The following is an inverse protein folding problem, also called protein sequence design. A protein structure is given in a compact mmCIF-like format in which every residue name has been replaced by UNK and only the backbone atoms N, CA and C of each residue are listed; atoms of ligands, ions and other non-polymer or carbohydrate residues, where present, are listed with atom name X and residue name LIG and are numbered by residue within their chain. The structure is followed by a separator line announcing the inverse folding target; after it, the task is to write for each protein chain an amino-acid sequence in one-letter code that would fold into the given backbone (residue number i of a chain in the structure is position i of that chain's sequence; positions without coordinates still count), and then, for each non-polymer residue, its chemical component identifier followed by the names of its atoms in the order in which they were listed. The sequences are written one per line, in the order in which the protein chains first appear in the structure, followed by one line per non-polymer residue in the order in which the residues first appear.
data_IF_337472928183
#
_entry.id   IF_337472928183
#
_cell.length_a   1.000
_cell.length_b   1.000
_cell.length_c   1.000
_cell.angle_alpha   90.00
_cell.angle_beta   90.00
_cell.angle_gamma   90.00
#
_symmetry.space_group_name_H-M   'P 1'
#
loop_
_entity.id
_entity.type
_entity.pdbx_description
1 polymer ?
#
# COMPACT_ATOMS: atom_id res chain seq x y z
N UNK A 1 18.03 -65.89 -14.58
CA UNK A 1 17.63 -64.51 -14.72
C UNK A 1 19.09 -63.92 -15.33
N UNK A 2 19.07 -63.41 -16.25
CA UNK A 2 20.49 -62.88 -16.52
C UNK A 2 20.54 -61.53 -15.56
N UNK A 3 22.37 -61.08 -15.30
CA UNK A 3 22.60 -59.86 -14.88
C UNK A 3 21.78 -58.77 -15.56
N UNK A 4 21.54 -58.80 -16.58
CA UNK A 4 20.53 -57.37 -17.88
C UNK A 4 19.14 -57.35 -17.42
N UNK A 5 18.78 -58.59 -16.63
CA UNK A 5 17.32 -58.24 -16.14
C UNK A 5 17.44 -57.63 -14.80
N UNK A 6 18.29 -57.58 -14.12
CA UNK A 6 17.89 -57.14 -12.80
C UNK A 6 18.38 -55.41 -13.25
N UNK A 7 19.90 -55.46 -13.95
CA UNK A 7 20.07 -54.04 -14.35
C UNK A 7 18.91 -53.02 -14.46
N UNK A 8 17.98 -53.29 -15.29
CA UNK A 8 16.78 -52.93 -16.02
C UNK A 8 15.90 -52.72 -14.99
N UNK A 9 15.20 -54.10 -14.30
CA UNK A 9 14.67 -53.90 -13.12
C UNK A 9 14.50 -52.58 -12.10
N UNK A 10 15.85 -52.29 -11.66
CA UNK A 10 16.78 -51.60 -10.45
C UNK A 10 16.75 -50.28 -11.47
N UNK A 11 16.89 -49.92 -12.51
CA UNK A 11 16.82 -48.66 -13.37
C UNK A 11 15.30 -48.38 -13.28
N UNK A 12 14.12 -49.21 -13.34
CA UNK A 12 13.06 -48.85 -13.75
C UNK A 12 12.44 -48.40 -12.46
N UNK A 13 12.89 -49.16 -10.62
CA UNK A 13 12.28 -48.84 -9.59
C UNK A 13 13.11 -47.51 -9.04
N UNK A 14 14.60 -47.49 -10.13
CA UNK A 14 14.46 -45.56 -9.27
C UNK A 14 14.00 -44.88 -10.44
N UNK A 15 14.09 -45.21 -11.45
CA UNK A 15 12.84 -43.92 -12.32
C UNK A 15 11.59 -43.57 -11.72
N UNK A 16 10.91 -44.73 -10.92
CA UNK A 16 9.86 -44.57 -10.10
C UNK A 16 10.10 -43.69 -9.00
N UNK A 17 11.25 -43.73 -8.32
CA UNK A 17 11.06 -43.60 -7.25
C UNK A 17 11.15 -41.92 -7.49
N UNK A 18 12.51 -41.47 -8.93
CA UNK A 18 12.43 -40.07 -8.99
C UNK A 18 11.27 -39.73 -8.93
N UNK A 19 10.31 -40.19 -10.04
CA UNK A 19 8.77 -39.92 -10.52
C UNK A 19 8.35 -39.56 -9.74
N UNK A 20 8.11 -40.57 -8.21
CA UNK A 20 6.90 -40.56 -7.03
C UNK A 20 7.64 -38.99 -6.18
N UNK A 21 9.05 -39.07 -6.20
CA UNK A 21 9.71 -37.93 -5.51
C UNK A 21 9.50 -36.39 -6.03
N UNK A 22 8.93 -36.53 -7.58
CA UNK A 22 8.47 -35.51 -8.09
C UNK A 22 7.34 -35.21 -7.99
N UNK A 23 6.25 -36.11 -8.39
CA UNK A 23 4.98 -35.73 -7.52
C UNK A 23 4.77 -35.62 -6.57
N UNK A 24 5.55 -36.22 -5.18
CA UNK A 24 5.01 -35.59 -4.13
C UNK A 24 6.05 -34.39 -3.60
N UNK A 25 6.17 -33.52 -4.49
CA UNK A 25 6.54 -32.42 -4.37
C UNK A 25 5.87 -31.44 -5.35
N UNK A 26 5.13 -31.57 -5.70
CA UNK A 26 3.79 -30.77 -5.97
C UNK A 26 2.93 -30.42 -5.13
N UNK A 27 3.18 -29.86 -4.16
CA UNK A 27 2.19 -29.28 -3.20
C UNK A 27 1.09 -28.48 -4.15
N UNK A 28 0.15 -29.37 -4.34
CA UNK A 28 -1.27 -28.85 -5.45
C UNK A 28 -1.39 -27.22 -5.81
N UNK A 29 -0.73 -27.02 -7.02
CA UNK A 29 -1.46 -25.85 -7.53
C UNK A 29 -2.82 -26.49 -8.37
N UNK A 30 -3.89 -26.05 -7.13
CA UNK A 30 -5.10 -25.58 -7.60
C UNK A 30 -5.67 -25.20 -8.51
N UNK A 31 -6.27 -25.52 -9.70
CA UNK A 31 -6.12 -24.48 -10.94
C UNK A 31 -6.83 -23.19 -10.93
N UNK A 32 -7.42 -23.01 -9.26
CA UNK A 32 -8.12 -21.76 -9.37
C UNK A 32 -6.88 -19.88 -8.21
N UNK A 33 -5.63 -20.87 -8.54
CA UNK A 33 -5.05 -19.75 -7.60
C UNK A 33 -5.26 -19.62 -5.99
N UNK A 34 -6.07 -20.77 -5.55
CA UNK A 34 -6.15 -20.80 -4.10
C UNK A 34 -5.43 -21.23 -3.33
N UNK A 35 -4.43 -20.44 -2.45
CA UNK A 35 -3.62 -20.79 -1.54
C UNK A 35 -4.09 -21.10 -0.10
N UNK A 36 -3.69 -21.96 0.80
CA UNK A 36 -4.08 -22.11 2.18
C UNK A 36 -2.88 -21.42 2.78
N UNK A 37 -2.43 -20.84 3.82
CA UNK A 37 -1.92 -20.51 4.81
C UNK A 37 -1.45 -21.59 5.25
N UNK A 38 -0.21 -22.20 5.53
CA UNK A 38 0.34 -23.12 6.52
C UNK A 38 1.36 -22.76 7.29
N UNK A 39 1.10 -22.63 8.12
CA UNK A 39 2.05 -22.16 9.58
C UNK A 39 3.46 -23.36 9.28
N UNK A 40 3.46 -24.83 9.32
CA UNK A 40 4.41 -25.39 8.63
C UNK A 40 5.59 -25.27 7.30
N UNK A 41 4.94 -24.36 6.59
CA UNK A 41 5.66 -23.94 5.26
C UNK A 41 6.50 -22.69 5.62
N UNK A 42 6.07 -21.74 7.15
CA UNK A 42 6.61 -20.45 7.02
C UNK A 42 8.04 -20.91 7.59
N UNK A 43 8.74 -19.52 6.65
CA UNK A 43 9.93 -19.92 6.82
C UNK A 43 10.57 -18.89 7.76
N UNK A 44 11.11 -18.53 8.84
CA UNK A 44 11.34 -17.03 9.69
C UNK A 44 12.79 -16.85 9.32
N UNK A 45 12.42 -15.21 8.81
CA UNK A 45 13.75 -14.72 8.22
C UNK A 45 13.78 -13.50 9.49
N UNK A 46 15.47 -13.27 10.02
CA UNK A 46 15.33 -12.56 10.84
C UNK A 46 16.33 -11.70 9.85
N UNK A 47 15.66 -10.11 9.70
CA UNK A 47 16.64 -9.38 9.44
C UNK A 47 18.16 -9.08 9.15
N UNK A 48 19.34 -9.09 8.42
CA UNK A 48 20.41 -8.61 9.06
C UNK A 48 20.46 -7.13 8.40
N UNK A 49 21.13 -6.49 9.60
CA UNK A 49 21.34 -4.66 9.95
C UNK A 49 22.64 -4.36 8.68
N UNK A 50 22.28 -3.56 7.58
CA UNK A 50 23.77 -3.20 6.77
C UNK A 50 24.35 -2.44 7.96
N UNK A 51 26.04 -2.21 7.31
CA UNK A 51 26.52 -1.04 8.02
C UNK A 51 26.61 -0.04 6.74
N UNK A 52 26.19 0.92 7.57
CA UNK A 52 25.58 2.19 7.37
C UNK A 52 24.55 3.14 7.15
N UNK A 53 24.00 4.61 8.15
CA UNK A 53 22.82 4.75 7.85
C UNK A 53 22.74 5.56 6.46
N UNK A 54 21.70 5.17 5.73
CA UNK A 54 20.80 6.37 4.46
C UNK A 54 20.62 7.77 4.68
N UNK A 55 21.24 8.49 5.91
CA UNK A 55 20.70 9.95 5.95
C UNK A 55 21.01 10.42 4.97
N UNK A 56 22.54 10.39 4.34
CA UNK A 56 23.01 11.58 3.74
C UNK A 56 21.91 11.47 2.23
N UNK A 57 20.80 11.18 2.11
CA UNK A 57 20.35 11.25 0.58
C UNK A 57 18.98 11.63 0.91
N UNK A 58 18.42 12.53 1.96
CA UNK A 58 16.71 12.49 1.32
C UNK A 58 17.07 14.52 1.77
N UNK A 59 16.22 14.69 0.83
CA UNK A 59 15.76 15.88 0.26
C UNK A 59 14.21 16.25 1.20
N UNK A 60 13.82 17.58 1.09
CA UNK A 60 13.03 18.03 2.27
C UNK A 60 11.99 19.82 1.28
N UNK A 61 10.82 19.10 1.62
CA UNK A 61 10.30 20.52 0.63
C UNK A 61 9.71 20.66 2.74
N UNK A 62 9.77 22.02 2.81
CA UNK A 62 8.87 22.51 4.39
C UNK A 62 7.64 23.79 3.88
N UNK A 63 7.34 24.22 4.69
CA UNK A 63 6.66 25.10 4.42
C UNK A 63 7.55 26.94 3.63
N UNK A 64 8.39 26.94 4.31
CA UNK A 64 9.34 27.87 3.66
C UNK A 64 9.91 27.74 2.10
N UNK A 65 9.87 26.41 2.04
CA UNK A 65 10.42 26.55 0.23
C UNK A 65 8.91 26.71 0.22
N UNK A 66 7.81 26.62 0.11
CA UNK A 66 6.36 27.26 -0.64
C UNK A 66 6.29 28.73 -0.27
N UNK A 67 6.98 29.40 1.02
CA UNK A 67 6.60 30.79 0.97
C UNK A 67 5.23 31.23 1.75
N UNK A 68 4.41 29.82 2.41
CA UNK A 68 3.24 30.20 3.24
C UNK A 68 3.49 30.40 4.39
N UNK A 69 2.62 31.40 4.69
CA UNK A 69 2.32 32.10 5.94
C UNK A 69 2.30 31.11 7.29
N UNK A 70 2.57 31.44 8.49
CA UNK A 70 2.93 30.47 9.69
C UNK A 70 1.08 30.05 10.05
N UNK A 71 0.67 30.73 9.33
CA UNK A 71 -0.71 29.48 9.63
C UNK A 71 -1.35 29.10 8.83
N UNK A 72 -0.61 27.84 8.07
CA UNK A 72 -0.39 27.15 7.59
C UNK A 72 0.13 25.78 8.08
N UNK A 73 -0.58 24.72 7.57
CA UNK A 73 -0.01 23.67 7.82
C UNK A 73 -0.10 22.32 6.43
N UNK A 74 1.11 21.52 5.91
CA UNK A 74 0.56 21.00 5.14
C UNK A 74 -0.33 19.43 5.42
N UNK A 75 -0.67 19.00 4.58
CA UNK A 75 -2.15 18.01 5.03
C UNK A 75 -1.45 16.45 3.76
N UNK A 76 -2.22 15.91 3.34
CA UNK A 76 -1.84 15.49 2.78
C UNK A 76 -1.08 15.12 1.45
N UNK A 77 -0.39 14.79 0.80
CA UNK A 77 0.57 14.81 -0.10
C UNK A 77 0.61 13.40 -1.07
N UNK A 78 1.01 13.71 -2.50
CA UNK A 78 1.34 12.20 -3.24
C UNK A 78 2.18 13.14 -4.66
N UNK A 79 3.10 11.78 -4.71
CA UNK A 79 4.04 12.22 -5.97
C UNK A 79 4.05 11.66 -7.58
N UNK A 80 4.08 12.32 -8.20
CA UNK A 80 4.30 11.72 -9.84
C UNK A 80 5.46 12.65 -10.92
N UNK A 81 6.70 11.49 -10.58
CA UNK A 81 7.99 12.06 -11.12
C UNK A 81 8.34 13.09 -10.42
N UNK A 82 8.79 14.31 -10.86
CA UNK A 82 9.29 15.04 -10.21
C UNK A 82 8.35 16.82 -9.59
N UNK A 83 6.64 15.95 -9.89
CA UNK A 83 5.33 16.80 -9.10
C UNK A 83 5.44 16.07 -7.86
N UNK A 84 4.99 16.98 -6.94
CA UNK A 84 5.02 16.63 -5.39
C UNK A 84 3.20 17.66 -5.47
N UNK A 85 2.05 16.93 -5.17
CA UNK A 85 1.32 17.67 -4.85
C UNK A 85 0.63 17.40 -3.18
N UNK A 86 0.61 18.87 -2.59
CA UNK A 86 0.19 18.51 -1.30
C UNK A 86 -0.92 19.65 -1.44
N UNK A 87 -1.84 19.07 -0.10
CA UNK A 87 -2.84 19.70 0.63
C UNK A 87 -2.13 20.62 1.67
N UNK A 88 -3.11 21.83 1.37
CA UNK A 88 -2.23 23.01 2.60
C UNK A 88 -3.65 23.37 2.78
N UNK A 89 -3.59 23.33 4.53
CA UNK A 89 -5.16 24.14 5.14
C UNK A 89 -4.26 25.74 5.93
N UNK A 90 -5.22 26.49 6.09
CA UNK A 90 -5.10 27.49 5.94
C UNK A 90 -6.29 27.66 7.63
N UNK A 91 -5.08 28.20 8.57
CA UNK A 91 -6.24 28.18 9.82
C UNK A 91 -6.82 30.00 10.11
N UNK A 92 -7.56 29.65 10.81
CA UNK A 92 -8.26 31.12 11.77
C UNK A 92 -8.00 31.71 12.42
N UNK A 93 -7.82 32.38 13.33
CA UNK A 93 -7.19 32.53 14.70
C UNK A 93 -7.93 31.74 15.74
N UNK A 94 -8.84 30.90 15.43
CA UNK A 94 -9.11 30.07 16.84
C UNK A 94 -8.90 28.51 16.34
N UNK A 95 -7.67 28.38 15.54
CA UNK A 95 -7.23 26.83 15.22
C UNK A 95 -8.48 26.12 14.13
N UNK A 96 -9.22 27.06 13.55
CA UNK A 96 -10.56 26.63 12.50
C UNK A 96 -9.64 26.33 11.14
N UNK A 97 -9.92 25.52 10.31
CA UNK A 97 -9.59 25.24 8.81
C UNK A 97 -10.33 26.30 7.80
N UNK A 98 -9.78 27.65 7.70
CA UNK A 98 -10.67 28.76 6.45
C UNK A 98 -10.53 28.08 5.45
N UNK A 99 -9.87 27.52 5.11
CA UNK A 99 -9.63 27.08 3.27
C UNK A 99 -8.35 26.27 3.28
N UNK A 100 -8.77 24.81 2.57
CA UNK A 100 -7.50 24.23 2.02
C UNK A 100 -7.53 24.38 0.74
N UNK A 101 -6.39 24.51 0.44
CA UNK A 101 -5.41 24.51 -1.22
C UNK A 101 -4.77 22.96 -1.55
N UNK A 102 -4.92 22.72 -2.46
CA UNK A 102 -4.51 21.98 -3.44
C UNK A 102 -2.87 22.57 -4.27
N UNK A 103 -1.71 22.25 -4.10
CA UNK A 103 -0.82 22.81 -4.86
C UNK A 103 -0.01 21.80 -5.51
N UNK A 104 0.55 22.26 -6.28
CA UNK A 104 1.73 20.84 -7.24
C UNK A 104 3.29 22.11 -6.89
N UNK A 105 4.05 21.17 -6.48
CA UNK A 105 5.45 21.68 -5.86
C UNK A 105 6.45 20.67 -7.30
N UNK A 106 7.18 21.43 -7.86
CA UNK A 106 8.07 21.25 -8.91
C UNK A 106 9.59 20.53 -8.11
N UNK A 107 10.20 19.58 -8.43
CA UNK A 107 11.31 19.06 -7.80
C UNK A 107 12.32 19.94 -8.17
N UNK A 108 12.47 20.39 -9.78
CA UNK A 108 13.10 20.38 -10.62
C UNK A 108 13.50 21.68 -10.39
N UNK A 109 12.40 22.85 -10.24
CA UNK A 109 12.76 24.33 -10.08
C UNK A 109 12.33 24.88 -9.01
N UNK A 110 11.89 24.20 -7.99
CA UNK A 110 11.38 24.67 -7.07
C UNK A 110 10.47 25.48 -6.46
N UNK A 111 9.52 25.48 -7.48
CA UNK A 111 8.36 26.41 -8.03
C UNK A 111 6.89 25.52 -7.46
N UNK A 112 6.18 26.34 -6.88
CA UNK A 112 4.66 25.90 -6.79
C UNK A 112 3.66 26.82 -7.44
N UNK A 113 2.35 26.00 -7.48
CA UNK A 113 1.70 26.29 -8.32
C UNK A 113 0.09 26.23 -7.31
N UNK A 114 -1.10 26.71 -7.32
CA UNK A 114 -2.00 26.76 -6.74
C UNK A 114 -3.05 25.87 -7.86
N UNK A 115 -3.56 24.88 -7.76
CA UNK A 115 -4.30 24.11 -8.62
C UNK A 115 -6.01 24.38 -7.96
N UNK A 116 -6.03 23.65 -7.00
CA UNK A 116 -7.80 24.25 -6.43
C UNK A 116 -7.55 24.78 -4.99
N UNK A 117 -8.52 25.79 -4.41
CA UNK A 117 -8.97 26.23 -2.90
C UNK A 117 -10.34 25.66 -3.25
N UNK A 118 -10.82 25.43 -1.59
CA UNK A 118 -11.66 25.16 -1.12
C UNK A 118 -12.86 26.38 -1.43
N UNK A 119 -13.96 26.80 -1.37
CA UNK A 119 -14.78 27.55 -0.75
C UNK A 119 -14.97 27.62 0.85
N UNK A 120 -15.26 28.76 1.13
CA UNK A 120 -15.69 28.86 2.40
C UNK A 120 -16.29 28.24 3.40
N UNK A 121 -16.15 27.46 4.11
CA UNK A 121 -16.95 26.59 5.41
C UNK A 121 -16.92 24.83 4.95
N UNK A 122 -16.14 24.65 4.15
CA UNK A 122 -15.42 23.55 3.90
C UNK A 122 -14.42 22.57 4.88
N UNK A 123 -14.33 21.64 5.54
CA UNK A 123 -14.12 21.26 6.81
C UNK A 123 -12.16 20.80 6.64
N UNK A 124 -11.68 20.55 4.80
CA UNK A 124 -10.85 19.73 4.79
C UNK A 124 -10.55 19.34 3.36
N UNK A 125 -9.83 18.61 2.98
CA UNK A 125 -9.40 17.86 1.93
C UNK A 125 -8.68 16.61 2.96
N UNK A 126 -8.75 15.13 2.03
CA UNK A 126 -7.84 14.15 2.69
C UNK A 126 -7.72 13.07 1.76
N UNK A 127 -7.35 12.15 1.72
CA UNK A 127 -6.87 10.95 0.94
C UNK A 127 -6.59 11.32 -0.09
N UNK A 128 -5.09 12.70 -0.34
CA UNK A 128 -4.81 13.12 -1.83
C UNK A 128 -3.99 12.19 -2.57
N UNK A 129 -4.70 11.50 -3.56
CA UNK A 129 -3.87 10.59 -4.32
C UNK A 129 -3.86 11.24 -5.98
N UNK A 130 -2.60 10.81 -6.92
CA UNK A 130 -2.48 11.28 -8.01
C UNK A 130 -2.31 10.11 -9.08
N UNK A 131 -2.73 9.90 -10.44
CA UNK A 131 -2.71 8.82 -11.02
C UNK A 131 -2.98 9.19 -12.48
N UNK A 132 -1.94 9.16 -13.20
CA UNK A 132 -2.28 9.46 -15.04
C UNK A 132 -2.44 11.16 -15.03
N UNK A 133 -3.54 11.82 -15.28
CA UNK A 133 -3.58 13.01 -15.55
C UNK A 133 -4.54 13.53 -14.78
N UNK A 134 -5.06 12.87 -13.60
CA UNK A 134 -5.40 13.32 -12.73
C UNK A 134 -5.16 13.24 -11.18
N UNK A 135 -5.74 14.09 -10.44
CA UNK A 135 -6.34 14.20 -9.08
C UNK A 135 -7.09 13.94 -8.42
N UNK A 136 -6.76 12.89 -7.39
CA UNK A 136 -8.33 12.61 -6.37
C UNK A 136 -8.31 12.94 -5.27
N UNK A 137 -9.50 13.55 -4.31
CA UNK A 137 -9.19 13.42 -2.89
C UNK A 137 -10.74 13.44 -2.15
N UNK A 138 -10.69 12.93 -1.25
CA UNK A 138 -11.75 12.97 -0.35
C UNK A 138 -11.98 14.71 0.14
N UNK A 139 -13.26 15.00 -0.14
CA UNK A 139 -13.44 16.79 0.66
C UNK A 139 -15.01 16.49 1.59
N UNK A 140 -15.02 16.85 2.40
CA UNK A 140 -15.57 16.95 3.78
C UNK A 140 -16.17 18.08 3.98
N UNK A 141 -17.52 17.81 4.23
CA UNK A 141 -18.47 18.66 4.47
C UNK A 141 -19.69 18.09 5.62
N UNK A 142 -21.30 19.01 4.41
CA UNK A 142 -22.35 18.26 4.85
C UNK A 142 -22.40 16.88 4.46
N UNK A 143 -21.44 16.46 3.44
CA UNK A 143 -21.43 15.68 2.91
C UNK A 143 -19.72 14.92 2.48
N UNK A 144 -19.35 13.66 2.75
CA UNK A 144 -18.46 13.29 2.04
C UNK A 144 -18.47 12.64 0.40
N UNK A 145 -17.66 13.63 -0.18
CA UNK A 145 -17.38 13.19 -1.80
C UNK A 145 -16.43 13.02 -2.01
N UNK A 146 -15.84 12.33 -3.26
CA UNK A 146 -14.69 12.25 -4.22
C UNK A 146 -14.70 12.81 -4.84
N UNK A 147 -13.70 13.91 -5.09
CA UNK A 147 -13.51 14.23 -6.40
C UNK A 147 -12.28 14.29 -6.94
N UNK A 148 -12.57 14.40 -8.38
CA UNK A 148 -11.45 14.18 -9.55
C UNK A 148 -11.43 15.58 -10.40
N UNK A 149 -9.90 15.74 -10.31
CA UNK A 149 -9.27 17.09 -10.90
C UNK A 149 -8.57 16.53 -12.02
N UNK A 150 -8.78 17.00 -13.39
CA UNK A 150 -8.15 16.33 -14.40
C UNK A 150 -7.06 17.80 -14.58
N UNK A 151 -5.90 17.86 -14.52
CA UNK A 151 -4.80 18.39 -14.47
C UNK A 151 -4.24 19.01 -16.04
N UNK A 152 -5.03 18.38 -16.68
CA UNK A 152 -5.03 19.21 -18.18
C UNK A 152 -5.48 19.88 -18.51
N UNK A 153 -6.93 20.07 -18.33
CA UNK A 153 -7.70 21.01 -18.38
C UNK A 153 -7.96 21.71 -16.90
N UNK A 154 -7.77 21.69 -16.19
CA UNK A 154 -7.95 22.42 -15.17
C UNK A 154 -9.39 22.35 -14.60
N UNK A 155 -10.02 21.16 -15.03
CA UNK A 155 -11.39 21.31 -14.26
C UNK A 155 -11.76 19.46 -13.52
N UNK A 156 -12.72 19.85 -12.53
CA UNK A 156 -12.97 19.11 -11.52
C UNK A 156 -14.22 18.10 -11.83
N UNK A 157 -14.61 17.37 -11.15
CA UNK A 157 -16.06 16.56 -11.19
C UNK A 157 -15.84 15.78 -10.07
N UNK A 158 -17.29 15.89 -9.21
CA UNK A 158 -17.73 14.82 -8.29
C UNK A 158 -17.81 13.58 -8.85
N UNK A 159 -17.45 12.44 -9.02
CA UNK A 159 -17.49 11.12 -8.98
C UNK A 159 -18.41 10.52 -7.82
N UNK A 160 -18.27 10.85 -6.55
CA UNK A 160 -19.14 9.95 -6.05
C UNK A 160 -19.63 10.96 -4.34
N UNK A 161 -20.42 10.87 -3.53
CA UNK A 161 -21.13 11.19 -2.42
C UNK A 161 -22.17 10.07 -1.41
N UNK A 162 -21.49 10.57 -0.37
CA UNK A 162 -22.28 9.40 0.71
C UNK A 162 -22.66 10.57 1.90
N UNK A 163 -23.69 10.07 3.30
CA UNK A 163 -23.69 10.41 3.98
C UNK A 163 -22.69 10.40 5.29
N UNK A 164 -21.37 11.36 5.89
CA UNK A 164 -20.85 11.53 6.72
C UNK A 164 -20.28 9.47 6.94
N UNK A 165 -19.32 9.46 6.12
CA UNK A 165 -18.37 8.10 6.19
C UNK A 165 -16.89 8.52 5.35
N UNK A 166 -15.66 8.37 6.07
CA UNK A 166 -14.43 8.61 5.56
C UNK A 166 -14.25 7.76 4.41
N UNK A 167 -13.79 8.36 3.35
CA UNK A 167 -13.45 7.45 1.93
C UNK A 167 -11.81 7.10 1.91
N UNK A 168 -11.26 6.37 2.23
CA UNK A 168 -10.22 5.76 1.93
C UNK A 168 -9.86 5.07 0.12
N UNK A 169 -9.23 6.18 -0.34
CA UNK A 169 -9.23 5.97 -1.60
C UNK A 169 -7.83 5.64 -2.12
N UNK A 170 -7.44 4.99 -2.88
CA UNK A 170 -6.15 4.85 -3.58
C UNK A 170 -6.61 4.79 -4.90
N UNK A 171 -5.20 5.97 -5.91
CA UNK A 171 -5.33 5.78 -7.29
C UNK A 171 -4.13 5.49 -8.03
N UNK A 172 -4.32 4.28 -9.06
CA UNK A 172 -3.24 4.21 -9.78
C UNK A 172 -3.60 3.19 -10.70
N UNK A 173 -2.49 3.27 -11.96
CA UNK A 173 -3.20 2.42 -13.18
C UNK A 173 -4.14 2.73 -13.76
N UNK A 174 -4.39 4.31 -14.36
CA UNK A 174 -6.02 4.23 -14.11
C UNK A 174 -7.09 4.01 -13.23
N UNK A 175 -7.11 3.12 -12.18
CA UNK A 175 -7.77 2.88 -11.32
C UNK A 175 -8.24 4.20 -10.21
N UNK A 176 -9.22 3.99 -9.75
CA UNK A 176 -9.77 4.97 -8.31
C UNK A 176 -10.18 3.88 -7.57
N UNK A 177 -10.03 3.31 -6.06
CA UNK A 177 -10.60 2.51 -5.41
C UNK A 177 -11.24 3.05 -3.97
N UNK A 178 -12.64 2.86 -3.56
CA UNK A 178 -13.09 3.00 -2.46
C UNK A 178 -13.98 2.24 -2.02
N UNK A 179 -14.22 1.88 -0.61
CA UNK A 179 -14.96 1.42 0.14
C UNK A 179 -16.55 1.90 0.18
N UNK A 180 -17.74 1.04 0.19
CA UNK A 180 -18.66 1.81 0.36
C UNK A 180 -19.76 0.44 1.03
N UNK A 181 -21.05 0.98 1.96
CA UNK A 181 -21.99 0.29 2.53
C UNK A 181 -22.41 -0.57 1.72
N UNK A 182 -22.64 -2.11 1.55
CA UNK A 182 -23.55 -2.66 0.79
C UNK A 182 -25.49 -2.30 1.07
N UNK A 183 -25.89 -1.40 0.20
CA UNK A 183 -26.97 -1.19 0.01
C UNK A 183 -27.78 -2.49 -0.03
N UNK A 184 -27.41 -3.71 -0.21
CA UNK A 184 -28.19 -4.62 -0.52
C UNK A 184 -28.07 -5.75 0.74
N UNK A 185 -27.45 -5.56 1.52
CA UNK A 185 -26.54 -5.72 3.01
C UNK A 185 -25.79 -5.21 3.69
N UNK A 186 -26.76 -4.26 4.84
CA UNK A 186 -26.28 -3.37 5.82
C UNK A 186 -25.24 -3.34 6.31
N UNK A 187 -25.08 -4.93 6.67
CA UNK A 187 -23.69 -5.23 7.78
C UNK A 187 -22.22 -5.42 6.45
N UNK A 188 -22.84 -5.68 5.32
CA UNK A 188 -21.60 -5.74 4.47
C UNK A 188 -21.02 -4.57 3.70
N UNK A 189 -19.74 -4.52 3.20
CA UNK A 189 -19.13 -3.48 2.82
C UNK A 189 -18.87 -4.04 0.91
N UNK A 190 -18.81 -2.98 -0.18
CA UNK A 190 -18.21 -3.58 -1.31
C UNK A 190 -17.11 -2.55 -1.52
N UNK A 191 -16.35 -3.17 -2.55
CA UNK A 191 -15.28 -2.25 -2.81
C UNK A 191 -15.31 -2.25 -4.14
N UNK A 192 -15.30 -0.48 -4.52
CA UNK A 192 -15.69 0.60 -5.85
C UNK A 192 -14.35 0.05 -6.94
N UNK A 193 -14.33 -0.49 -7.61
CA UNK A 193 -13.44 -0.03 -8.74
C UNK A 193 -13.64 0.29 -10.19
N UNK A 194 -13.31 1.99 -9.69
CA UNK A 194 -13.50 2.95 -10.93
C UNK A 194 -12.59 2.84 -11.87
N UNK A 195 -12.69 2.60 -13.22
CA UNK A 195 -12.03 3.17 -14.25
C UNK A 195 -11.73 4.35 -14.90
N UNK A 196 -11.23 5.68 -14.69
CA UNK A 196 -11.41 6.89 -15.32
C UNK A 196 -10.96 6.96 -16.60
N UNK A 197 -10.23 6.35 -16.95
CA UNK A 197 -10.62 6.22 -18.96
C UNK A 197 -11.55 6.35 -19.10
N UNK A 198 -12.25 5.66 -18.94
CA UNK A 198 -13.81 4.80 -19.77
C UNK A 198 -15.18 5.01 -18.54
N UNK A 199 -15.03 5.39 -17.59
CA UNK A 199 -15.73 5.71 -16.81
C UNK A 199 -16.46 4.65 -16.19
N UNK A 200 -15.91 3.75 -16.26
CA UNK A 200 -17.02 2.69 -15.58
C UNK A 200 -16.06 1.69 -14.29
N UNK A 201 -17.44 1.52 -13.69
CA UNK A 201 -16.97 0.80 -12.46
C UNK A 201 -17.28 -0.18 -11.92
N UNK A 202 -16.15 -1.18 -11.60
CA UNK A 202 -16.59 -2.66 -11.38
C UNK A 202 -16.68 -2.63 -9.46
N UNK A 203 -17.51 -3.46 -9.04
CA UNK A 203 -17.75 -3.85 -7.74
C UNK A 203 -17.10 -5.33 -7.25
N UNK A 204 -16.56 -5.82 -6.03
CA UNK A 204 -15.99 -6.66 -5.89
C UNK A 204 -16.93 -6.80 -3.75
N UNK A 205 -18.03 -7.59 -3.67
CA UNK A 205 -18.61 -7.91 -2.50
C UNK A 205 -18.16 -8.85 -1.48
N UNK A 206 -18.48 -8.19 -0.74
CA UNK A 206 -17.95 -9.75 1.25
C UNK A 206 -16.69 -9.07 1.37
N UNK A 207 -16.77 -7.33 1.19
CA UNK A 207 -15.18 -6.94 1.90
C UNK A 207 -15.01 -6.97 3.19
N UNK A 208 -13.87 -7.30 3.53
CA UNK A 208 -13.50 -7.44 5.06
C UNK A 208 -12.75 -6.29 5.19
N UNK A 209 -13.16 -4.93 6.32
CA UNK A 209 -12.73 -4.01 6.84
C UNK A 209 -11.99 -4.31 8.30
N UNK A 210 -10.64 -4.42 9.07
CA UNK A 210 -10.90 -4.92 10.41
C UNK A 210 -10.43 -3.46 10.99
N UNK A 211 -9.96 -2.34 10.65
CA UNK A 211 -10.42 -1.02 10.67
C UNK A 211 -10.27 -0.23 9.88
N UNK A 212 -10.89 1.32 10.00
CA UNK A 212 -11.12 2.66 9.60
C UNK A 212 -9.98 3.05 8.56
N UNK A 213 -8.61 2.21 8.16
CA UNK A 213 -7.53 2.89 7.96
C UNK A 213 -7.18 1.83 6.76
N UNK A 214 -7.82 0.87 6.76
CA UNK A 214 -7.38 -0.40 5.39
C UNK A 214 -7.75 0.24 4.27
N UNK A 215 -6.71 0.16 2.72
CA UNK A 215 -7.24 0.31 2.08
C UNK A 215 -6.60 -1.04 0.86
N UNK A 216 -8.48 -1.14 -0.27
CA UNK A 216 -7.11 -1.89 -0.95
C UNK A 216 -6.16 -0.91 -2.20
N UNK A 217 -5.24 -1.89 -2.24
CA UNK A 217 -3.95 -1.08 -2.81
C UNK A 217 -3.60 -1.47 -4.29
N UNK A 218 -3.13 -1.01 -5.24
CA UNK A 218 -3.14 -0.89 -6.10
C UNK A 218 -1.30 -0.22 -6.39
N UNK A 219 -0.88 -1.60 -7.03
CA UNK A 219 0.63 -0.78 -6.75
C UNK A 219 1.40 -2.31 -7.85
N UNK A 220 2.20 -2.18 -8.51
CA UNK A 220 2.39 -2.33 -10.07
C UNK A 220 1.80 -3.84 -10.72
N UNK A 221 0.42 -2.72 -11.39
CA UNK A 221 -0.95 -3.99 -11.60
C UNK A 221 -1.34 -4.85 -10.88
N UNK A 222 -1.46 -4.81 -9.90
CA UNK A 222 -1.88 -5.41 -8.51
C UNK A 222 -2.91 -4.55 -7.74
N UNK A 223 -3.91 -5.20 -8.07
CA UNK A 223 -5.01 -4.80 -6.64
C UNK A 223 -4.95 -6.30 -5.61
N UNK A 224 -5.09 -5.31 -4.34
CA UNK A 224 -4.67 -6.17 -3.41
C UNK A 224 -5.90 -5.97 -2.29
N UNK A 225 -6.52 -6.57 -1.71
CA UNK A 225 -7.59 -6.41 -0.18
C UNK A 225 -7.75 -7.81 0.09
N UNK A 226 -8.67 -7.57 0.89
CA UNK A 226 -9.42 -8.08 2.00
C UNK A 226 -10.87 -8.66 1.54
N UNK A 227 -11.30 -10.05 1.77
CA UNK A 227 -12.88 -10.61 1.59
C UNK A 227 -13.19 -11.37 2.77
N UNK A 228 -14.31 -11.46 3.17
CA UNK A 228 -14.67 -12.78 4.39
C UNK A 228 -16.00 -13.59 3.33
N UNK A 229 -15.76 -14.66 3.20
CA UNK A 229 -16.69 -15.61 3.12
C UNK A 229 -18.04 -15.61 4.06
N UNK A 230 -19.11 -16.36 3.95
CA UNK A 230 -20.43 -16.59 4.04
C UNK A 230 -19.95 -16.99 5.66
N UNK A 231 -18.89 -18.42 5.75
CA UNK A 231 -18.46 -18.90 6.92
C UNK A 231 -17.62 -17.99 7.68
N UNK A 232 -17.03 -16.84 7.21
CA UNK A 232 -16.46 -15.86 8.33
C UNK A 232 -15.34 -15.84 8.05
N UNK A 233 -14.86 -16.74 7.33
CA UNK A 233 -13.28 -17.00 6.61
C UNK A 233 -12.31 -16.14 6.10
N UNK A 234 -11.15 -15.27 6.20
CA UNK A 234 -10.97 -14.18 5.90
C UNK A 234 -10.08 -14.46 4.45
N UNK A 235 -10.01 -13.77 3.27
CA UNK A 235 -9.07 -13.98 2.59
C UNK A 235 -8.39 -13.24 2.38
N UNK A 236 -7.03 -12.72 2.01
CA UNK A 236 -6.26 -11.89 0.90
C UNK A 236 -6.31 -12.49 -0.62
N UNK A 237 -6.69 -11.22 -1.27
CA UNK A 237 -7.02 -11.37 -2.59
C UNK A 237 -5.77 -10.40 -3.66
N UNK A 238 -5.38 -10.88 -4.47
CA UNK A 238 -4.21 -10.14 -5.45
C UNK A 238 -4.78 -10.04 -6.85
N UNK A 239 -5.11 -9.54 -8.01
CA UNK A 239 -5.74 -9.33 -9.26
C UNK A 239 -4.59 -8.86 -9.93
N UNK A 240 -4.12 -9.67 -11.08
CA UNK A 240 -3.39 -8.91 -12.12
C UNK A 240 -4.11 -7.39 -12.90
N UNK A 241 -3.96 -6.30 -13.08
CA UNK A 241 -4.81 -5.47 -13.68
C UNK A 241 -4.01 -5.32 -15.22
N UNK A 242 -5.23 -4.57 -16.35
CA UNK A 242 -4.91 -4.26 -17.75
C UNK A 242 -4.92 -6.01 -18.45
N UNK A 243 -3.97 -6.40 -18.90
CA UNK A 243 -3.39 -7.27 -19.20
C UNK A 243 -2.89 -8.59 -18.82
N UNK A 244 -2.78 -8.69 -17.26
CA UNK A 244 -2.35 -9.35 -16.10
C UNK A 244 -3.85 -10.12 -16.20
N UNK A 245 -3.99 -10.96 -16.29
CA UNK A 245 -5.56 -12.21 -15.76
C UNK A 245 -5.08 -13.28 -14.64
N UNK A 246 -3.69 -13.00 -13.84
CA UNK A 246 -3.35 -13.77 -12.70
C UNK A 246 -4.25 -13.07 -11.08
N UNK A 247 -5.06 -14.30 -10.89
CA UNK A 247 -5.70 -13.91 -9.63
C UNK A 247 -5.36 -15.05 -8.28
N UNK A 248 -5.39 -14.76 -7.50
CA UNK A 248 -4.55 -14.75 -6.10
C UNK A 248 -5.34 -14.93 -4.85
N UNK A 249 -5.79 -15.67 -4.44
CA UNK A 249 -6.38 -15.54 -3.09
C UNK A 249 -5.90 -16.52 -2.11
N UNK A 250 -5.69 -16.22 -1.00
CA UNK A 250 -4.81 -16.74 0.22
C UNK A 250 -5.95 -16.68 1.04
N UNK A 251 -6.33 -18.09 1.72
CA UNK A 251 -7.41 -18.17 3.32
C UNK A 251 -5.82 -17.76 4.05
N UNK A 252 -6.41 -16.72 4.88
CA UNK A 252 -5.79 -16.08 6.53
C UNK A 252 -6.25 -17.33 7.65
N UNK A 253 -5.36 -17.73 8.21
CA UNK A 253 -5.58 -18.28 9.64
C UNK A 253 -6.44 -17.52 10.40
N UNK A 254 -7.06 -17.70 10.90
CA UNK A 254 -8.06 -17.23 12.10
C UNK A 254 -7.10 -15.91 13.13
N UNK A 255 -6.02 -16.88 13.42
CA UNK A 255 -4.74 -16.58 15.01
C UNK A 255 -4.12 -15.22 14.02
N UNK A 256 -4.27 -15.04 12.72
CA UNK A 256 -3.45 -13.68 12.86
C UNK A 256 -4.25 -12.99 12.31
N UNK A 257 -5.11 -12.21 12.46
CA UNK A 257 -6.13 -11.26 12.77
C UNK A 257 -5.74 -10.04 11.54
N UNK A 258 -5.55 -10.02 10.31
CA UNK A 258 -4.77 -9.50 9.36
C UNK A 258 -5.53 -7.99 9.41
N UNK A 259 -4.50 -7.10 9.65
CA UNK A 259 -4.55 -5.65 10.20
C UNK A 259 -4.66 -5.01 8.75
N UNK A 260 -3.33 -5.25 7.95
CA UNK A 260 -3.10 -4.61 6.87
C UNK A 260 -2.80 -4.93 5.70
N UNK A 261 -3.00 -4.88 4.66
CA UNK A 261 -2.57 -5.49 3.50
C UNK A 261 -1.66 -4.90 2.05
N UNK A 262 -0.71 -5.41 1.67
CA UNK A 262 0.16 -4.76 0.52
C UNK A 262 0.13 -6.26 -0.39
N UNK A 263 0.15 -5.41 -1.88
CA UNK A 263 1.45 -6.75 -2.98
C UNK A 263 1.54 -5.66 -3.57
N UNK A 264 2.62 -6.33 -4.63
CA UNK A 264 2.56 -6.03 -6.39
C UNK A 264 3.08 -7.57 -6.92
N UNK A 265 3.80 -7.95 -8.18
CA UNK A 265 3.79 -8.52 -8.96
C UNK A 265 4.56 -9.46 -8.73
N UNK A 266 5.06 -10.05 -7.30
CA UNK A 266 5.90 -10.90 -6.89
C UNK A 266 5.23 -11.02 -5.49
N UNK A 267 4.96 -10.32 -4.76
CA UNK A 267 4.93 -10.29 -3.10
C UNK A 267 3.68 -9.97 -2.70
N UNK A 268 2.81 -10.60 -2.12
CA UNK A 268 1.60 -10.37 -1.16
C UNK A 268 2.27 -10.65 0.20
N UNK A 269 1.34 -9.26 1.04
CA UNK A 269 1.93 -8.90 2.60
C UNK A 269 0.76 -9.14 3.43
N UNK A 270 0.78 -9.61 4.22
CA UNK A 270 0.06 -8.59 5.34
C UNK A 270 0.83 -8.65 6.38
N UNK A 271 0.12 -7.68 7.84
CA UNK A 271 0.31 -7.86 8.74
C UNK A 271 -0.93 -8.43 10.02
N UNK A 272 -0.19 -9.05 10.80
CA UNK A 272 -1.34 -9.25 12.06
C UNK A 272 -1.46 -8.97 12.83
N UNK A 273 -2.79 -8.47 13.96
CA UNK A 273 -2.84 -7.32 14.86
C UNK A 273 -2.51 -5.81 14.49
N UNK A 274 -2.78 -4.97 15.31
CA UNK A 274 -2.11 -3.63 15.28
C UNK A 274 -0.63 -3.16 15.50
N UNK A 275 -0.62 -4.15 16.57
CA UNK A 275 1.11 -3.42 16.94
C UNK A 275 1.98 -4.31 17.01
N UNK A 276 2.01 -5.01 15.98
CA UNK A 276 2.63 -6.76 15.04
C UNK A 276 3.84 -6.11 14.95
N UNK A 277 5.16 -6.16 15.06
CA UNK A 277 6.41 -5.89 14.02
C UNK A 277 6.82 -6.90 13.14
N UNK A 278 5.62 -8.03 13.09
CA UNK A 278 6.42 -9.06 11.81
C UNK A 278 5.69 -9.01 10.66
N UNK A 279 5.80 -8.93 9.53
CA UNK A 279 5.29 -9.26 7.97
C UNK A 279 5.69 -10.60 7.69
N UNK A 280 4.00 -11.16 7.16
CA UNK A 280 3.71 -12.58 6.32
C UNK A 280 3.65 -12.03 4.97
N UNK A 281 4.87 -12.87 4.35
CA UNK A 281 4.71 -12.43 2.96
C UNK A 281 4.68 -13.70 2.49
N UNK A 282 4.05 -13.64 1.50
CA UNK A 282 3.96 -14.85 0.04
C UNK A 282 5.25 -14.46 -1.12
N UNK A 283 5.70 -15.03 -1.65
CA UNK A 283 6.25 -14.93 -2.95
C UNK A 283 5.54 -15.39 -3.70
N UNK A 284 4.81 -15.35 -4.62
CA UNK A 284 4.28 -15.29 -5.35
C UNK A 284 4.72 -16.75 -6.75
N UNK A 285 5.96 -16.53 -6.87
CA UNK A 285 6.75 -17.00 -7.90
C UNK A 285 7.10 -18.90 -7.25
N UNK A 286 7.20 -19.13 -5.97
CA UNK A 286 7.87 -20.32 -5.65
C UNK A 286 6.70 -20.46 -4.56
N UNK A 287 5.70 -19.39 -4.32
CA UNK A 287 4.41 -20.06 -3.17
C UNK A 287 4.68 -20.21 -1.71
N UNK A 288 5.83 -19.61 -1.44
CA UNK A 288 5.88 -20.05 -0.27
C UNK A 288 6.41 -18.48 0.57
N UNK A 289 5.66 -18.91 2.24
CA UNK A 289 5.47 -17.81 3.06
C UNK A 289 6.76 -17.84 3.74
N UNK A 290 6.79 -16.05 4.09
CA UNK A 290 8.25 -16.20 4.71
C UNK A 290 7.59 -15.08 6.28
N UNK A 291 7.81 -15.46 7.23
CA UNK A 291 7.63 -14.90 8.46
C UNK A 291 8.99 -13.96 8.71
N UNK A 292 8.77 -12.82 8.43
CA UNK A 292 9.95 -11.56 8.40
C UNK A 292 9.37 -10.76 10.15
N UNK A 293 10.99 -11.14 11.07
CA UNK A 293 10.41 -10.46 12.53
C UNK A 293 11.36 -9.12 12.43
N UNK A 294 10.80 -7.86 12.80
CA UNK A 294 11.31 -6.65 12.87
C UNK A 294 11.27 -6.08 14.34
N UNK A 295 11.18 -7.01 15.29
CA UNK A 295 11.23 -6.64 16.34
C UNK A 295 12.64 -6.18 17.41
N UNK A 296 13.53 -6.58 16.78
CA UNK A 296 15.10 -6.21 17.11
C UNK A 296 15.54 -4.72 16.50
N UNK A 297 14.09 -4.16 15.31
CA UNK A 297 15.19 -2.79 15.34
C UNK A 297 13.71 -1.94 15.28
N UNK A 298 12.69 -2.53 15.08
CA UNK A 298 11.24 -1.38 14.70
C UNK A 298 10.26 -1.80 16.09
N UNK A 299 10.34 -0.93 17.15
CA UNK A 299 9.81 -0.94 18.20
C UNK A 299 8.09 -0.81 18.12
N UNK A 300 7.50 -0.12 16.98
CA UNK A 300 6.26 -0.05 16.68
C UNK A 300 5.89 0.38 15.13
N UNK A 301 6.17 -1.35 14.40
CA UNK A 301 5.63 -1.11 12.27
C UNK A 301 4.10 0.30 12.58
N UNK A 302 4.68 0.90 12.16
CA UNK A 302 3.50 1.89 12.03
C UNK A 302 2.51 1.70 10.41
N UNK A 303 3.63 2.18 9.56
CA UNK A 303 3.38 2.13 8.24
C UNK A 303 4.61 1.16 7.36
N UNK A 304 3.80 0.40 6.23
CA UNK A 304 4.83 -0.29 5.20
C UNK A 304 4.19 -0.29 3.62
N UNK A 305 5.10 0.17 3.00
CA UNK A 305 5.22 0.01 1.48
C UNK A 305 5.83 -0.87 1.07
N UNK A 306 5.67 -1.54 -0.06
CA UNK A 306 6.52 -2.61 -1.31
C UNK A 306 6.52 -1.82 -2.42
N UNK A 307 7.63 -1.79 -3.44
CA UNK A 307 8.11 -1.83 -4.35
C UNK A 307 9.02 -2.82 -4.59
N UNK A 308 8.79 -3.55 -5.72
CA UNK A 308 9.70 -4.47 -6.23
C UNK A 308 10.45 -5.65 -5.21
N UNK A 309 11.33 -5.64 -4.64
CA UNK A 309 11.45 -6.51 -3.40
C UNK A 309 12.34 -5.74 -2.32
N UNK A 310 12.11 -4.84 -2.47
CA UNK A 310 11.97 -4.00 -0.97
C UNK A 310 10.51 -3.29 -0.59
N UNK A 311 10.59 -3.12 1.05
CA UNK A 311 10.05 -3.18 1.85
C UNK A 311 10.19 -1.57 2.78
N UNK A 312 9.50 -0.33 2.25
CA UNK A 312 9.71 0.33 3.13
C UNK A 312 9.24 0.75 4.35
N UNK A 313 9.58 0.37 5.79
CA UNK A 313 8.85 0.47 7.24
C UNK A 313 9.06 1.71 8.11
N UNK A 314 8.08 2.21 8.70
CA UNK A 314 8.03 3.14 9.44
C UNK A 314 7.48 3.00 11.19
N UNK A 315 8.47 3.13 11.83
CA UNK A 315 8.57 2.79 13.05
C UNK A 315 7.72 3.84 14.04
N UNK A 316 6.58 4.07 14.13
CA UNK A 316 6.37 5.27 14.89
C UNK A 316 6.64 5.55 16.32
N UNK A 317 7.58 4.83 17.05
CA UNK A 317 7.29 4.83 18.66
C UNK A 317 9.10 5.61 18.37
N UNK A 318 10.10 5.15 17.41
CA UNK A 318 11.27 5.45 17.12
C UNK A 318 11.14 6.27 16.06
N UNK A 319 10.03 6.96 15.87
CA UNK A 319 10.33 7.84 14.24
C UNK A 319 11.38 7.41 13.22
N UNK A 320 11.74 5.70 13.10
CA UNK A 320 12.46 6.10 12.08
C UNK A 320 12.10 5.27 11.00
N UNK A 321 12.56 5.57 9.89
CA UNK A 321 12.71 4.74 8.73
C UNK A 321 13.26 3.67 8.16
N UNK A 322 12.80 2.46 7.53
CA UNK A 322 14.12 1.74 7.45
C UNK A 322 13.82 1.15 5.71
N UNK A 323 14.23 0.74 5.17
CA UNK A 323 14.41 -0.27 3.97
C UNK A 323 14.66 -1.49 3.93
N UNK A 324 13.95 -2.71 3.81
CA UNK A 324 14.06 -3.88 4.03
C UNK A 324 14.14 -4.55 2.23
N UNK A 325 15.68 -4.87 1.98
CA UNK A 325 15.98 -5.96 0.85
C UNK A 325 15.38 -7.73 1.05
N UNK A 326 14.24 -8.30 0.28
CA UNK A 326 13.48 -9.29 0.48
C UNK A 326 14.35 -10.32 -0.13
N UNK A 327 15.33 -9.97 -1.23
CA UNK A 327 16.16 -10.94 -1.65
C UNK A 327 17.43 -11.23 -0.97
N UNK A 328 17.86 -10.06 -0.21
CA UNK A 328 19.27 -10.05 0.19
C UNK A 328 19.10 -10.11 1.57
N UNK A 329 17.79 -10.16 1.99
CA UNK A 329 17.56 -10.20 3.61
C UNK A 329 18.54 -9.24 4.35
N UNK A 330 18.53 -7.95 3.49
CA UNK A 330 19.20 -6.85 4.10
C UNK A 330 18.07 -5.95 4.48
N UNK A 331 18.09 -5.48 6.00
CA UNK A 331 17.84 -4.10 6.53
C UNK A 331 18.51 -2.75 6.25
N UNK A 332 18.26 -1.76 5.86
CA UNK A 332 19.28 -0.24 6.41
C UNK A 332 18.29 0.37 6.96
N UNK A 333 18.73 1.03 7.89
CA UNK A 333 18.44 2.42 8.68
C UNK A 333 18.34 3.68 7.58
N UNK A 334 17.45 4.43 7.15
CA UNK A 334 17.04 5.40 6.17
C UNK A 334 17.24 6.34 7.27
N UNK A 335 16.56 6.87 7.91
CA UNK A 335 16.49 7.95 9.07
C UNK A 335 16.80 7.50 10.64
N UNK A 336 17.60 8.42 10.99
CA UNK A 336 17.60 8.26 12.47
C UNK A 336 17.08 9.78 13.21
N UNK A 337 16.60 9.67 14.05
CA UNK A 337 15.97 11.40 14.37
C UNK A 337 16.70 11.58 15.93
N UNK A 338 16.70 12.52 15.89
CA UNK A 338 17.52 13.20 17.19
C UNK A 338 17.00 14.33 17.81
N UNK A 339 16.08 14.83 17.01
CA UNK A 339 14.94 15.49 17.69
C UNK A 339 13.11 14.99 18.04
N UNK A 340 12.70 15.47 19.06
CA UNK A 340 11.58 14.81 19.33
C UNK A 340 10.26 15.33 18.59
N UNK A 341 10.31 16.89 17.94
CA UNK A 341 9.24 18.09 17.98
C UNK A 341 8.31 17.58 16.42
N UNK A 342 8.35 16.60 15.87
CA UNK A 342 7.34 16.21 14.13
C UNK A 342 7.73 14.81 14.30
N UNK A 343 6.72 14.15 13.97
CA UNK A 343 6.75 12.74 14.04
C UNK A 343 6.63 11.97 12.77
N UNK A 344 7.30 11.54 11.77
CA UNK A 344 6.63 10.74 10.76
C UNK A 344 5.01 10.08 10.59
N UNK A 345 4.27 10.16 10.25
CA UNK A 345 2.89 10.04 9.94
C UNK A 345 2.70 9.30 8.68
N UNK A 346 3.26 9.70 7.55
CA UNK A 346 2.25 8.89 6.23
C UNK A 346 3.60 8.24 5.38
N UNK A 347 3.63 7.04 5.22
CA UNK A 347 4.73 6.64 3.44
C UNK A 347 3.54 7.10 2.56
N UNK A 348 3.78 7.60 1.35
CA UNK A 348 3.11 7.64 0.35
C UNK A 348 3.96 7.02 -0.73
N UNK A 349 3.81 6.40 -1.73
CA UNK A 349 4.04 6.06 -3.14
C UNK A 349 3.92 6.82 -4.19
N UNK A 350 4.84 7.23 -4.68
CA UNK A 350 5.17 8.09 -5.95
C UNK A 350 4.72 7.50 -6.89
N UNK A 351 4.51 7.66 -8.14
CA UNK A 351 4.29 7.52 -8.90
C UNK A 351 5.93 7.32 -9.93
N UNK A 352 6.02 6.04 -10.82
CA UNK A 352 7.26 5.90 -10.88
C UNK A 352 9.00 6.23 -9.78
N UNK A 353 8.44 5.75 -8.95
CA UNK A 353 8.89 4.96 -7.89
C UNK A 353 10.32 5.65 -7.06
N UNK A 354 9.72 7.24 -6.39
CA UNK A 354 10.18 7.91 -5.87
C UNK A 354 9.29 7.14 -4.66
N UNK A 355 9.94 7.78 -3.21
CA UNK A 355 9.43 7.59 -1.91
C UNK A 355 9.41 8.91 -0.74
N UNK A 356 8.30 8.93 -0.79
CA UNK A 356 8.08 9.79 0.14
C UNK A 356 7.81 9.42 1.63
N UNK A 357 8.32 10.70 2.59
CA UNK A 357 8.01 10.09 4.51
C UNK A 357 7.24 11.46 4.44
N UNK A 358 6.17 12.16 4.83
CA UNK A 358 5.84 13.04 5.94
C UNK A 358 6.25 13.52 7.06
N UNK A 359 6.73 14.58 7.52
CA UNK A 359 7.28 14.54 8.96
C UNK A 359 6.51 16.11 9.49
N UNK A 360 5.54 16.19 9.84
CA UNK A 360 5.25 17.30 10.21
C UNK A 360 4.69 17.82 9.39
N UNK A 361 5.17 19.46 8.96
CA UNK A 361 4.92 20.24 7.89
C UNK A 361 5.99 20.48 7.20
N UNK A 362 6.34 18.91 6.64
CA UNK A 362 7.60 18.65 5.42
C UNK A 362 7.49 17.29 4.98
N UNK A 363 7.81 17.19 3.78
CA UNK A 363 8.07 15.62 3.06
C UNK A 363 9.61 15.41 2.74
N UNK A 364 10.15 14.41 3.42
CA UNK A 364 11.41 13.84 2.85
C UNK A 364 11.19 13.17 1.57
N UNK A 365 12.10 13.04 0.96
CA UNK A 365 11.64 12.32 -0.47
C UNK A 365 13.51 11.96 -0.27
N UNK A 366 13.37 10.64 -1.59
CA UNK A 366 14.69 10.37 -1.83
C UNK A 366 14.44 10.57 -3.76
N UNK A 367 15.50 10.68 -4.45
CA UNK A 367 15.43 11.35 -5.54
C UNK A 367 16.48 9.98 -6.52
N UNK A 368 16.67 8.81 -6.22
CA UNK A 368 17.09 8.07 -6.75
C UNK A 368 17.76 6.72 -5.43
#
# INVERSE_FOLDING_TARGET
MTKKLIIVFTSIIILFFFFFILLSNHKTKNVDGKYEFNLNDLILVTPKLSKGTVLDHFNKITLNDLNLPNNTSMGDYCFDGDNVYVSVDFYGNFGEVKKTQVINYNLKNHQYNVLYETKEGLHGLAELSVSGNYLFWEEEGNYTRIIKYDLTKKQFEKIYEINFAPLLIEANNNLLTWFEPDKRNTSGLILKIYNFNDNTTEERNNIYIPHTYLRAIINEDYLTYLQKDAAGNIYLHSEGLGNKKDTLSIKIPEEFEPFSVEGNQQFVIFRGKYFNQELFILNKKNGKFYKIDFSKYVKNLFSYKIQGDRILLIDSTSHNAFIYNIKTNRLAKLLQMTSMDSKPFVLDKGHKGKFGIRYGDSILYIEK
#
